data_IF_325787785155
#
_entry.id   IF_325787785155
#
_cell.length_a   1.000
_cell.length_b   1.000
_cell.length_c   1.000
_cell.angle_alpha   90.00
_cell.angle_beta   90.00
_cell.angle_gamma   90.00
#
_symmetry.space_group_name_H-M   'P 1'
#
loop_
_entity.id
_entity.type
_entity.pdbx_description
1 polymer ?
#
# COMPACT_ATOMS: atom_id res chain seq x y z
N UNK A 1 -26.93 31.18 -8.88
CA UNK A 1 -26.66 29.60 -7.85
C UNK A 1 -27.44 28.48 -8.63
N UNK A 2 -27.83 27.80 -9.34
CA UNK A 2 -28.21 26.64 -9.33
C UNK A 2 -29.02 26.19 -8.27
N UNK A 3 -30.02 25.92 -7.69
CA UNK A 3 -30.88 24.96 -6.50
C UNK A 3 -30.35 23.74 -6.36
N UNK A 4 -29.53 22.95 -7.59
CA UNK A 4 -29.08 21.88 -7.33
C UNK A 4 -27.41 21.70 -6.97
N UNK A 5 -27.30 23.09 -7.42
CA UNK A 5 -25.62 23.40 -6.70
C UNK A 5 -26.15 23.31 -5.01
N UNK A 6 -26.93 24.21 -4.49
CA UNK A 6 -27.26 23.86 -2.89
C UNK A 6 -27.50 22.95 -2.39
N UNK A 7 -28.37 22.07 -2.78
CA UNK A 7 -28.69 21.07 -2.55
C UNK A 7 -27.14 20.02 -2.09
N UNK A 8 -26.29 19.88 -3.04
CA UNK A 8 -25.49 19.24 -3.12
C UNK A 8 -24.35 19.81 -1.83
N UNK A 9 -24.23 21.35 -2.07
CA UNK A 9 -23.23 21.55 -0.66
C UNK A 9 -23.91 21.04 0.52
N UNK A 10 -25.45 21.39 0.95
CA UNK A 10 -25.55 21.06 2.21
C UNK A 10 -25.44 19.40 2.30
N UNK A 11 -25.56 18.75 1.22
CA UNK A 11 -25.63 17.20 1.19
C UNK A 11 -23.72 17.29 1.91
N UNK A 12 -23.03 17.94 1.10
CA UNK A 12 -21.29 17.86 1.26
C UNK A 12 -21.18 18.08 2.99
N UNK A 13 -22.01 18.92 3.32
CA UNK A 13 -21.53 19.81 4.32
C UNK A 13 -21.88 18.75 5.76
N UNK A 14 -23.39 17.82 5.36
CA UNK A 14 -23.78 16.89 6.26
C UNK A 14 -22.33 15.60 6.29
N UNK A 15 -22.05 15.14 5.30
CA UNK A 15 -21.23 14.05 5.67
C UNK A 15 -19.90 14.16 6.31
N UNK A 16 -19.58 13.01 7.20
CA UNK A 16 -17.85 13.02 7.62
C UNK A 16 -17.28 13.23 6.82
N UNK A 17 -15.56 13.75 7.65
CA UNK A 17 -14.84 14.39 7.09
C UNK A 17 -13.75 12.76 6.85
N UNK A 18 -13.29 12.78 5.48
CA UNK A 18 -12.40 11.73 4.99
C UNK A 18 -11.41 11.72 5.65
N UNK A 19 -11.10 10.07 6.86
CA UNK A 19 -10.08 9.96 7.20
C UNK A 19 -9.06 8.73 7.04
N UNK A 20 -8.48 8.77 6.13
CA UNK A 20 -7.26 8.04 5.81
C UNK A 20 -7.43 6.69 6.89
N UNK A 21 -7.05 5.16 5.74
CA UNK A 21 -7.27 3.88 6.86
C UNK A 21 -5.77 4.02 7.05
N UNK A 22 -4.69 4.73 6.72
CA UNK A 22 -3.43 4.55 6.93
C UNK A 22 -2.91 6.10 7.66
N UNK A 23 -2.53 6.24 8.37
CA UNK A 23 -1.91 7.66 8.68
C UNK A 23 -0.44 7.76 8.01
N UNK A 24 -0.12 9.29 8.00
CA UNK A 24 1.31 9.27 7.07
C UNK A 24 2.99 9.24 8.19
N UNK A 25 2.44 9.44 9.39
CA UNK A 25 3.16 8.84 10.23
C UNK A 25 3.30 6.81 10.37
N UNK A 26 2.69 6.25 9.56
CA UNK A 26 2.83 4.82 9.46
C UNK A 26 3.93 4.47 8.41
N UNK A 27 3.90 5.54 6.67
CA UNK A 27 4.14 5.12 6.23
C UNK A 27 5.52 4.89 6.23
N UNK A 28 6.35 5.55 6.76
CA UNK A 28 7.98 5.05 6.52
C UNK A 28 8.36 3.63 7.81
N UNK A 29 7.50 2.93 8.21
CA UNK A 29 7.83 1.69 8.58
C UNK A 29 7.15 0.85 7.98
N UNK A 30 5.62 1.29 7.61
CA UNK A 30 4.79 0.12 6.46
C UNK A 30 6.06 -0.22 5.36
N UNK A 31 6.65 1.18 4.59
CA UNK A 31 7.54 0.96 4.38
C UNK A 31 8.76 0.24 3.79
N UNK A 32 9.70 0.43 4.88
CA UNK A 32 10.56 -0.43 5.11
C UNK A 32 10.39 -1.86 5.81
N UNK A 33 9.10 -1.95 6.58
CA UNK A 33 9.19 -3.69 6.86
C UNK A 33 8.92 -4.46 5.47
N UNK A 34 8.03 -3.64 4.87
CA UNK A 34 7.70 -4.59 3.62
C UNK A 34 8.89 -4.25 2.15
N UNK A 35 9.36 -3.78 1.99
CA UNK A 35 10.53 -3.79 1.22
C UNK A 35 11.63 -4.49 1.93
N UNK A 36 11.98 -4.30 3.23
CA UNK A 36 12.87 -5.42 3.82
C UNK A 36 12.54 -6.79 3.48
N UNK A 37 11.33 -6.89 4.29
CA UNK A 37 10.45 -8.31 3.91
C UNK A 37 10.79 -8.98 2.35
N UNK A 38 10.40 -8.03 1.83
CA UNK A 38 10.53 -8.52 0.00
C UNK A 38 11.83 -8.89 -0.29
N UNK A 39 12.52 -7.92 0.26
CA UNK A 39 14.14 -8.35 -0.31
C UNK A 39 14.41 -9.45 0.30
N UNK A 40 14.27 -9.94 1.70
CA UNK A 40 14.65 -11.28 2.15
C UNK A 40 13.47 -12.59 1.72
N UNK A 41 12.82 -12.08 1.47
CA UNK A 41 12.18 -13.51 0.66
C UNK A 41 12.53 -13.56 -1.03
N UNK A 42 12.71 -12.38 -1.35
CA UNK A 42 13.72 -12.82 -2.78
C UNK A 42 14.60 -13.24 -2.74
N UNK A 43 16.05 -13.14 -1.60
CA UNK A 43 16.59 -13.63 -1.36
C UNK A 43 16.45 -15.26 -1.26
N UNK A 44 15.57 -15.57 -0.05
CA UNK A 44 15.55 -16.93 0.31
C UNK A 44 14.85 -17.56 -0.93
N UNK A 45 13.98 -17.31 -1.72
CA UNK A 45 13.45 -17.54 -3.50
C UNK A 45 14.84 -18.03 -3.86
N UNK A 46 15.85 -17.58 -3.83
CA UNK A 46 17.02 -17.85 -4.62
C UNK A 46 17.87 -19.23 -3.55
N UNK A 47 17.41 -19.36 -2.81
CA UNK A 47 18.12 -20.36 -2.10
C UNK A 47 17.48 -21.65 -1.97
N UNK A 48 15.96 -21.78 -3.01
CA UNK A 48 15.18 -22.38 -2.67
C UNK A 48 15.46 -23.53 -4.09
N UNK A 49 15.67 -24.79 -4.23
CA UNK A 49 15.71 -26.11 -5.55
C UNK A 49 14.92 -26.81 -5.54
N UNK A 50 14.01 -27.07 -6.31
CA UNK A 50 13.17 -28.54 -6.20
C UNK A 50 12.07 -28.28 -5.72
N UNK A 51 11.34 -26.83 -5.23
CA UNK A 51 10.67 -26.84 -4.57
C UNK A 51 9.37 -25.95 -4.75
N UNK A 52 8.77 -26.52 -6.40
CA UNK A 52 7.96 -25.29 -6.71
C UNK A 52 6.58 -25.09 -6.03
N UNK A 53 5.76 -25.86 -5.08
CA UNK A 53 4.53 -25.16 -4.09
C UNK A 53 5.44 -23.99 -3.25
N UNK A 54 6.48 -24.22 -2.73
CA UNK A 54 7.07 -23.33 -1.89
C UNK A 54 7.80 -22.16 -2.48
N UNK A 55 8.49 -22.14 -3.93
CA UNK A 55 8.98 -21.27 -4.86
C UNK A 55 8.03 -20.62 -5.50
N UNK A 56 6.30 -21.03 -5.49
CA UNK A 56 5.40 -20.39 -5.97
C UNK A 56 5.09 -19.32 -4.72
N UNK A 57 5.05 -20.03 -3.59
CA UNK A 57 4.30 -19.20 -2.07
C UNK A 57 5.56 -18.10 -2.17
N UNK A 58 6.54 -18.05 -2.32
CA UNK A 58 7.51 -17.18 -1.29
C UNK A 58 7.70 -15.98 -2.59
N UNK A 59 7.74 -16.77 -3.68
CA UNK A 59 7.33 -15.59 -5.01
C UNK A 59 5.89 -14.72 -4.74
N UNK A 60 5.08 -15.07 -4.72
CA UNK A 60 4.04 -14.32 -4.41
C UNK A 60 3.97 -13.68 -3.31
N UNK A 61 4.73 -14.38 -1.91
CA UNK A 61 4.75 -13.30 -0.97
C UNK A 61 5.53 -12.07 -1.04
N UNK A 62 6.67 -12.17 -1.75
CA UNK A 62 7.76 -11.49 -1.95
C UNK A 62 7.35 -10.09 -3.04
N UNK A 63 6.52 -10.78 -3.88
CA UNK A 63 5.84 -9.60 -4.81
C UNK A 63 4.63 -8.57 -4.30
N UNK A 64 3.99 -9.47 -3.23
CA UNK A 64 2.90 -8.90 -2.56
C UNK A 64 3.70 -7.87 -1.63
N UNK A 65 5.33 -8.69 -0.77
CA UNK A 65 5.69 -7.49 0.01
C UNK A 65 6.25 -6.22 -0.58
N UNK A 66 6.57 -6.31 -2.02
CA UNK A 66 7.21 -5.82 -2.50
C UNK A 66 6.48 -4.61 -3.55
N UNK A 67 5.14 -5.04 -4.08
CA UNK A 67 4.11 -3.61 -4.24
C UNK A 67 3.53 -3.27 -2.81
N UNK A 68 2.98 -3.14 -1.92
CA UNK A 68 2.99 -2.20 -0.84
C UNK A 68 3.73 -1.64 -0.45
N UNK A 69 5.47 -2.50 -0.60
CA UNK A 69 6.53 -1.46 -0.12
C UNK A 69 6.71 -0.61 -0.92
N UNK A 70 6.67 -0.28 -2.28
CA UNK A 70 6.95 0.42 -3.21
C UNK A 70 5.81 1.54 -3.03
N UNK A 71 4.37 1.41 -2.83
CA UNK A 71 3.23 2.01 -2.58
C UNK A 71 3.26 3.04 -1.68
N UNK A 72 3.96 2.60 -0.46
CA UNK A 72 4.22 3.07 0.67
C UNK A 72 4.84 4.05 0.62
N UNK A 73 6.39 3.77 -0.25
CA UNK A 73 7.46 4.77 -0.47
C UNK A 73 7.01 6.02 -1.24
N UNK A 74 6.52 5.29 -2.03
CA UNK A 74 6.00 6.32 -3.12
C UNK A 74 4.78 7.28 -2.12
N UNK A 75 3.73 6.92 -1.88
CA UNK A 75 3.09 8.04 -0.86
C UNK A 75 4.32 8.97 0.12
N UNK A 76 4.98 8.36 0.69
CA UNK A 76 5.96 8.73 1.63
C UNK A 76 6.81 9.54 1.10
N UNK A 77 7.03 9.74 -0.28
CA UNK A 77 7.87 10.84 -0.75
C UNK A 77 7.18 11.84 -1.51
N UNK A 78 5.52 11.98 -1.41
CA UNK A 78 4.40 12.86 -2.21
C UNK A 78 4.55 12.66 -3.19
N UNK A 79 4.63 11.77 -3.50
CA UNK A 79 4.29 11.43 -5.29
C UNK A 79 2.61 11.21 -5.57
N UNK A 80 2.31 10.52 -4.24
CA UNK A 80 1.03 10.64 -4.21
C UNK A 80 0.26 9.59 -5.45
N UNK A 81 0.27 8.46 -5.64
CA UNK A 81 -0.70 7.16 -6.40
C UNK A 81 -2.30 7.65 -5.73
#
# INVERSE_FOLDING_TARGET
>A
MSTQYQALLAEHASLASFTPWVSRSALPALATQCLVAAFVLTFYFSTLRDQLAKEVGVAALASVAGGFGLVFAFCLVGANV
#
